data_IF_064645155806
#
_entry.id   IF_064645155806
#
_cell.length_a   1.000
_cell.length_b   1.000
_cell.length_c   1.000
_cell.angle_alpha   90.00
_cell.angle_beta   90.00
_cell.angle_gamma   90.00
#
_symmetry.space_group_name_H-M   'P 1'
#
loop_
_entity.id
_entity.type
_entity.pdbx_description
1 polymer ?
#
# COMPACT_ATOMS: atom_id res chain seq x y z
N UNK A 1 -21.04 -16.39 -2.91
CA UNK A 1 -22.11 -15.59 -2.10
C UNK A 1 -22.06 -15.82 -0.66
N UNK A 2 -21.92 -14.87 0.59
CA UNK A 2 -22.26 -14.86 1.26
C UNK A 2 -23.68 -15.65 2.10
N UNK A 3 -24.79 -15.16 1.84
CA UNK A 3 -25.95 -14.85 1.77
C UNK A 3 -26.59 -16.46 2.18
N UNK A 4 -26.20 -17.52 1.15
CA UNK A 4 -26.39 -19.02 1.52
C UNK A 4 -25.85 -20.03 2.27
N UNK A 5 -24.77 -18.92 2.54
CA UNK A 5 -23.47 -20.53 3.29
C UNK A 5 -24.35 -20.60 4.50
N UNK A 6 -25.25 -20.00 5.18
CA UNK A 6 -26.23 -20.11 6.11
C UNK A 6 -27.61 -20.13 6.43
N UNK A 7 -28.38 -21.01 6.71
CA UNK A 7 -29.67 -20.73 7.06
C UNK A 7 -30.15 -20.02 7.66
N UNK A 8 -29.66 -19.71 8.63
CA UNK A 8 -29.59 -18.40 9.63
C UNK A 8 -29.70 -17.12 8.75
N UNK A 9 -28.59 -16.88 8.52
CA UNK A 9 -28.62 -15.94 7.38
C UNK A 9 -29.16 -15.47 6.47
N UNK A 10 -29.68 -15.95 5.71
CA UNK A 10 -30.39 -16.57 4.69
C UNK A 10 -32.03 -15.92 5.30
N UNK A 11 -32.47 -16.44 6.24
CA UNK A 11 -33.64 -16.24 7.00
C UNK A 11 -33.95 -14.85 7.64
N UNK A 12 -32.53 -14.56 7.98
CA UNK A 12 -32.67 -13.06 8.94
C UNK A 12 -32.87 -12.40 7.70
N UNK A 13 -32.27 -11.99 6.30
CA UNK A 13 -32.39 -11.34 5.80
C UNK A 13 -33.55 -11.02 5.10
N UNK A 14 -34.11 -12.50 4.75
CA UNK A 14 -35.42 -12.49 4.24
C UNK A 14 -36.40 -11.44 5.17
N UNK A 15 -36.34 -12.09 6.83
CA UNK A 15 -37.56 -10.83 7.29
C UNK A 15 -37.08 -9.29 7.45
N UNK A 16 -35.53 -9.40 7.12
CA UNK A 16 -35.20 -7.98 6.82
C UNK A 16 -35.94 -6.83 5.90
N UNK A 17 -35.51 -7.67 4.72
CA UNK A 17 -36.61 -7.74 3.50
C UNK A 17 -38.30 -7.78 3.62
N UNK A 18 -38.74 -8.11 4.25
CA UNK A 18 -40.32 -8.19 4.81
C UNK A 18 -40.43 -6.77 5.67
N UNK A 19 -39.44 -6.23 6.21
CA UNK A 19 -39.43 -5.19 7.29
C UNK A 19 -39.19 -3.89 6.26
N UNK A 20 -38.70 -3.76 4.75
CA UNK A 20 -38.43 -2.55 4.14
C UNK A 20 -40.06 -2.08 4.02
N UNK A 21 -40.24 -0.94 4.10
CA UNK A 21 -41.73 -0.50 3.74
C UNK A 21 -41.39 0.76 2.40
N UNK A 22 -42.51 1.62 1.45
CA UNK A 22 -42.09 2.11 0.94
C UNK A 22 -41.14 1.27 -0.32
N UNK A 23 -41.10 2.52 -1.76
CA UNK A 23 -39.76 2.19 -2.81
C UNK A 23 -38.53 1.98 -2.60
N UNK A 24 -38.49 0.57 -2.18
CA UNK A 24 -36.87 0.28 -2.16
C UNK A 24 -36.25 -0.58 -3.55
N UNK A 25 -35.36 0.10 -4.00
CA UNK A 25 -34.60 -0.91 -4.62
C UNK A 25 -33.35 -1.44 -4.50
N UNK A 26 -33.27 -3.34 -4.69
CA UNK A 26 -32.04 -3.83 -4.02
C UNK A 26 -31.37 -4.18 -5.30
N UNK A 27 -29.93 -3.93 -5.59
CA UNK A 27 -29.49 -3.90 -6.48
C UNK A 27 -28.05 -5.42 -6.01
N UNK A 28 -28.05 -6.45 -7.19
CA UNK A 28 -27.02 -7.80 -6.90
C UNK A 28 -26.27 -7.63 -8.14
N UNK A 29 -24.55 -7.35 -8.07
CA UNK A 29 -24.27 -8.03 -8.93
C UNK A 29 -23.10 -9.44 -9.04
N UNK A 30 -23.01 -10.18 -10.07
CA UNK A 30 -22.65 -11.35 -9.89
C UNK A 30 -21.60 -11.44 -11.32
N UNK A 31 -20.36 -12.25 -11.46
CA UNK A 31 -19.39 -11.70 -12.61
C UNK A 31 -19.81 -13.87 -12.84
N UNK A 32 -19.87 -13.85 -13.94
CA UNK A 32 -20.25 -15.59 -14.78
C UNK A 32 -19.28 -15.56 -15.25
N UNK A 33 -18.62 -16.58 -14.90
CA UNK A 33 -17.54 -17.01 -15.62
C UNK A 33 -18.41 -18.23 -16.68
N UNK A 34 -17.79 -18.17 -18.31
CA UNK A 34 -18.25 -18.94 -19.09
C UNK A 34 -17.84 -20.43 -19.16
N UNK A 35 -17.14 -20.52 -18.21
CA UNK A 35 -16.08 -22.11 -18.14
C UNK A 35 -17.07 -22.75 -17.24
N UNK A 36 -17.86 -22.03 -16.62
CA UNK A 36 -18.10 -22.73 -14.91
C UNK A 36 -19.46 -23.07 -15.15
N UNK A 37 -20.09 -24.19 -14.73
CA UNK A 37 -21.48 -24.92 -15.47
C UNK A 37 -22.26 -24.73 -14.07
N UNK A 38 -22.45 -23.38 -13.33
CA UNK A 38 -23.04 -22.98 -12.56
C UNK A 38 -24.85 -22.85 -12.96
N UNK A 39 -25.13 -23.88 -13.54
CA UNK A 39 -26.65 -24.15 -14.27
C UNK A 39 -27.79 -24.27 -13.58
N UNK A 40 -27.47 -24.43 -12.23
CA UNK A 40 -28.20 -23.82 -11.64
C UNK A 40 -28.27 -22.75 -10.68
N UNK A 41 -29.08 -21.33 -11.30
CA UNK A 41 -28.99 -20.30 -10.31
C UNK A 41 -29.78 -20.31 -9.31
N UNK A 42 -29.29 -21.25 -7.77
CA UNK A 42 -30.02 -21.55 -6.96
C UNK A 42 -31.56 -21.11 -6.77
N UNK A 43 -32.23 -22.09 -6.82
CA UNK A 43 -34.00 -21.41 -6.37
C UNK A 43 -34.22 -19.93 -5.61
N UNK A 44 -33.42 -20.05 -4.54
CA UNK A 44 -33.36 -19.11 -3.74
C UNK A 44 -32.77 -17.71 -4.09
N UNK A 45 -31.80 -17.69 -4.99
CA UNK A 45 -31.50 -16.69 -5.19
C UNK A 45 -32.46 -15.71 -6.00
N UNK A 46 -32.83 -16.43 -7.22
CA UNK A 46 -34.07 -16.28 -8.03
C UNK A 46 -35.47 -15.80 -7.41
N UNK A 47 -35.56 -16.36 -6.34
CA UNK A 47 -36.58 -15.46 -5.55
C UNK A 47 -36.47 -14.35 -4.44
N UNK A 48 -34.68 -14.13 -4.19
CA UNK A 48 -34.65 -12.66 -3.68
C UNK A 48 -34.53 -11.90 -4.93
N UNK A 49 -33.91 -12.24 -6.09
CA UNK A 49 -34.14 -11.39 -7.30
C UNK A 49 -34.23 -11.47 -8.27
N UNK A 50 -35.73 -11.31 -8.31
CA UNK A 50 -36.28 -12.08 -9.53
C UNK A 50 -36.26 -11.14 -10.71
N UNK A 51 -35.62 -10.00 -11.03
CA UNK A 51 -35.53 -9.31 -12.18
C UNK A 51 -33.59 -9.59 -12.28
N UNK A 52 -33.44 -10.13 -13.50
CA UNK A 52 -31.92 -10.51 -14.12
C UNK A 52 -31.78 -9.57 -15.12
N UNK A 53 -30.81 -8.92 -15.04
CA UNK A 53 -30.30 -7.69 -16.33
C UNK A 53 -28.57 -9.09 -16.69
N UNK A 54 -28.85 -9.16 -17.43
CA UNK A 54 -27.45 -9.56 -18.37
C UNK A 54 -26.65 -8.60 -19.01
N UNK A 55 -25.61 -8.01 -18.68
CA UNK A 55 -24.47 -6.76 -19.53
C UNK A 55 -23.59 -7.99 -20.29
N UNK A 56 -23.70 -7.75 -21.58
CA UNK A 56 -22.83 -7.74 -22.09
C UNK A 56 -22.17 -7.47 -23.12
N UNK A 57 -20.96 -7.68 -23.69
CA UNK A 57 -20.22 -6.59 -24.31
C UNK A 57 -20.98 -6.11 -25.47
N UNK A 58 -20.57 -4.81 -25.97
CA UNK A 58 -21.31 -4.36 -27.31
C UNK A 58 -20.49 -5.48 -28.64
N UNK A 59 -21.86 -5.90 -29.62
CA UNK A 59 -21.48 -6.65 -30.82
C UNK A 59 -20.93 -5.85 -32.06
N UNK A 60 -21.09 -4.41 -32.03
CA UNK A 60 -20.03 -3.70 -32.61
C UNK A 60 -18.84 -3.33 -32.22
N UNK A 61 -18.06 -3.70 -32.94
CA UNK A 61 -16.14 -3.61 -32.96
C UNK A 61 -15.91 -2.35 -32.90
N UNK A 62 -16.38 -1.11 -32.71
CA UNK A 62 -15.41 0.04 -32.38
C UNK A 62 -16.61 0.44 -31.13
N UNK A 63 -17.52 -0.05 -30.75
CA UNK A 63 -17.74 -0.20 -29.08
C UNK A 63 -17.30 -0.70 -28.39
N UNK A 64 -17.25 -1.99 -28.74
CA UNK A 64 -16.64 -3.31 -27.90
C UNK A 64 -14.91 -3.02 -27.50
N UNK A 65 -14.55 -2.30 -28.92
CA UNK A 65 -12.91 -1.21 -28.37
C UNK A 65 -13.07 -0.71 -26.90
N UNK A 66 -14.18 0.70 -27.48
CA UNK A 66 -13.96 1.45 -26.20
C UNK A 66 -14.76 0.83 -25.18
N UNK A 67 -15.22 0.28 -24.96
CA UNK A 67 -16.05 -0.57 -23.76
C UNK A 67 -15.44 -1.41 -23.37
N UNK A 68 -13.98 -2.41 -23.89
CA UNK A 68 -12.86 -2.97 -22.87
C UNK A 68 -12.24 -2.36 -22.08
N UNK A 69 -11.87 -0.94 -23.18
CA UNK A 69 -10.44 0.31 -22.31
C UNK A 69 -11.22 0.56 -21.24
N UNK A 70 -12.42 1.27 -21.50
CA UNK A 70 -13.54 2.09 -19.92
C UNK A 70 -13.81 0.78 -18.95
N UNK A 71 -13.93 -0.57 -19.10
CA UNK A 71 -13.57 -1.26 -18.09
C UNK A 71 -12.98 -1.43 -17.75
N UNK A 72 -11.34 -1.55 -18.33
CA UNK A 72 -10.05 -1.92 -17.54
C UNK A 72 -9.79 -0.70 -17.16
N UNK A 73 -9.74 0.38 -17.32
CA UNK A 73 -9.82 2.05 -16.73
C UNK A 73 -10.82 2.16 -15.41
N UNK A 74 -11.72 1.54 -15.22
CA UNK A 74 -12.90 1.53 -14.23
C UNK A 74 -12.09 0.62 -13.15
N UNK A 75 -11.68 -0.88 -13.40
CA UNK A 75 -11.48 -1.86 -12.83
C UNK A 75 -9.88 -1.32 -11.83
N UNK A 76 -8.92 -0.51 -12.80
CA UNK A 76 -7.80 0.53 -11.94
C UNK A 76 -8.61 1.14 -11.08
N UNK A 77 -9.22 1.85 -11.43
CA UNK A 77 -9.79 2.98 -10.78
C UNK A 77 -10.42 2.75 -9.06
N UNK A 78 -11.45 1.15 -9.41
CA UNK A 78 -11.47 0.59 -8.21
C UNK A 78 -10.90 0.33 -7.54
N UNK A 79 -9.56 -0.44 -7.94
CA UNK A 79 -8.52 -1.52 -7.03
C UNK A 79 -7.55 0.06 -6.78
N UNK A 80 -7.65 1.21 -7.11
CA UNK A 80 -6.71 2.18 -6.68
C UNK A 80 -7.31 2.63 -5.22
N UNK A 81 -8.82 2.68 -5.18
CA UNK A 81 -9.82 3.03 -4.08
C UNK A 81 -9.56 2.18 -3.16
N UNK A 82 -10.06 1.44 -3.14
CA UNK A 82 -9.96 -0.02 -2.42
C UNK A 82 -8.73 -0.09 -1.85
N UNK A 83 -7.81 0.17 -2.54
CA UNK A 83 -6.35 -0.08 -1.82
C UNK A 83 -6.03 1.33 -1.23
N UNK A 84 -6.49 2.92 -1.29
CA UNK A 84 -6.10 3.43 -0.47
C UNK A 84 -7.37 3.39 0.77
N UNK A 85 -8.62 3.01 0.47
CA UNK A 85 -9.53 2.49 1.29
C UNK A 85 -8.74 1.77 2.67
N UNK A 86 -7.64 0.41 2.19
CA UNK A 86 -7.71 -0.41 3.22
C UNK A 86 -6.50 0.75 3.72
N UNK A 87 -5.33 1.51 3.54
CA UNK A 87 -4.19 2.37 4.16
C UNK A 87 -5.40 2.76 5.22
N UNK A 88 -6.13 3.45 4.58
CA UNK A 88 -6.95 4.79 5.58
C UNK A 88 -7.60 3.48 6.53
N UNK A 89 -7.65 2.96 6.67
CA UNK A 89 -8.60 2.27 7.76
C UNK A 89 -7.44 1.22 8.70
N UNK A 90 -6.62 0.88 8.59
CA UNK A 90 -4.89 0.96 8.73
C UNK A 90 -4.66 2.18 9.47
N UNK A 91 -4.69 3.22 8.96
CA UNK A 91 -3.75 4.49 9.85
C UNK A 91 -5.15 4.42 10.85
N UNK A 92 -6.93 4.73 10.73
CA UNK A 92 -7.53 4.54 11.41
C UNK A 92 -7.75 3.91 12.84
N UNK A 93 -7.43 2.75 12.58
CA UNK A 93 -7.05 1.85 13.34
C UNK A 93 -5.95 2.29 14.85
N UNK A 94 -4.74 2.24 14.12
CA UNK A 94 -3.76 3.05 14.94
C UNK A 94 -3.53 4.75 15.23
N UNK A 95 -5.19 5.00 15.47
CA UNK A 95 -5.23 6.49 15.88
C UNK A 95 -3.99 7.63 14.88
N UNK A 96 -4.21 7.19 13.58
CA UNK A 96 -3.05 8.42 12.27
C UNK A 96 -4.40 8.33 11.67
N UNK A 97 -4.08 9.70 10.56
CA UNK A 97 -4.67 10.21 9.55
C UNK A 97 -3.80 10.60 8.70
N UNK A 98 -4.34 10.85 7.54
CA UNK A 98 -3.17 11.09 6.30
C UNK A 98 -3.97 12.01 5.27
N UNK A 99 -4.06 13.17 5.62
CA UNK A 99 -4.59 14.05 3.95
C UNK A 99 -4.24 14.10 2.84
N UNK A 100 -3.38 14.08 2.37
CA UNK A 100 -2.25 14.24 1.27
C UNK A 100 -2.12 12.42 0.89
N UNK A 101 -2.88 11.85 1.02
CA UNK A 101 -2.44 9.96 0.34
C UNK A 101 -2.54 10.28 -0.66
N UNK A 102 -3.30 11.17 -1.67
CA UNK A 102 -3.53 11.09 -2.83
C UNK A 102 -2.04 11.23 -3.40
N UNK A 103 -1.29 12.10 -3.02
CA UNK A 103 0.06 12.35 -3.87
C UNK A 103 0.90 11.23 -3.98
N UNK A 104 0.78 10.17 -2.85
CA UNK A 104 1.17 9.11 -3.46
C UNK A 104 1.45 8.30 -4.60
N UNK A 105 2.11 7.77 -5.61
CA UNK A 105 1.88 7.05 -6.95
C UNK A 105 1.35 5.60 -7.33
N UNK A 106 0.36 5.39 -7.96
CA UNK A 106 -0.38 4.10 -7.60
C UNK A 106 0.09 2.80 -7.74
N UNK A 107 1.86 2.85 -7.89
CA UNK A 107 2.26 1.61 -7.90
C UNK A 107 3.01 1.59 -6.45
N UNK A 108 3.65 2.82 -5.68
CA UNK A 108 3.80 2.61 -4.46
C UNK A 108 2.12 2.26 -3.47
N UNK A 109 1.13 3.17 -3.88
CA UNK A 109 0.03 2.89 -3.18
C UNK A 109 -0.75 1.46 -3.27
N UNK A 110 -0.41 0.44 -4.06
CA UNK A 110 -0.64 -0.86 -4.16
C UNK A 110 0.29 -1.79 -3.55
N UNK A 111 1.70 -1.30 -3.43
CA UNK A 111 2.70 -1.91 -2.41
C UNK A 111 2.31 -1.36 -0.88
N UNK A 112 1.70 -0.16 -0.46
CA UNK A 112 1.74 -0.04 0.58
C UNK A 112 0.62 -0.60 0.90
N UNK A 113 -0.15 -0.39 0.55
CA UNK A 113 -1.53 -0.78 0.77
C UNK A 113 -1.55 -2.62 0.99
N UNK A 114 -0.59 -3.83 0.47
CA UNK A 114 -0.10 -5.06 0.65
C UNK A 114 0.27 -5.09 2.51
N UNK A 115 1.51 -3.97 2.64
CA UNK A 115 2.29 -3.93 3.97
C UNK A 115 2.33 -2.55 4.71
N UNK A 116 1.09 -1.80 4.64
CA UNK A 116 0.35 -1.18 5.53
C UNK A 116 1.04 -1.31 7.00
N UNK A 117 0.50 -2.44 7.25
CA UNK A 117 0.67 -2.95 9.27
C UNK A 117 1.69 -2.66 9.38
N UNK A 118 3.06 -3.25 8.46
CA UNK A 118 4.28 -3.22 8.46
C UNK A 118 5.34 -1.56 8.52
N UNK A 119 4.58 -0.78 7.83
CA UNK A 119 4.93 0.38 7.11
C UNK A 119 4.77 1.37 8.19
N UNK A 120 3.84 1.05 8.91
CA UNK A 120 2.85 2.08 9.87
C UNK A 120 3.96 2.76 10.69
N UNK A 121 4.69 1.49 11.52
CA UNK A 121 5.48 1.92 12.44
C UNK A 121 6.58 2.66 12.31
N UNK A 122 7.73 2.15 10.93
CA UNK A 122 8.28 3.49 9.95
C UNK A 122 7.97 4.73 9.72
N UNK A 123 6.85 4.39 9.42
CA UNK A 123 6.09 6.42 8.91
C UNK A 123 5.84 6.84 9.91
N UNK A 124 5.43 6.54 11.32
CA UNK A 124 4.79 7.43 12.47
C UNK A 124 7.01 7.86 12.69
N UNK A 125 7.84 6.89 13.02
CA UNK A 125 8.49 7.48 13.59
C UNK A 125 9.71 8.32 12.61
N UNK A 126 9.61 8.53 11.30
CA UNK A 126 10.06 9.28 10.90
C UNK A 126 9.44 10.54 10.98
N UNK A 127 8.35 10.68 10.85
CA UNK A 127 6.84 11.79 11.03
C UNK A 127 7.49 12.58 12.15
N UNK A 128 7.61 11.68 13.33
CA UNK A 128 8.03 12.35 14.24
C UNK A 128 9.31 12.71 14.70
N UNK A 129 9.91 12.31 14.24
CA UNK A 129 11.84 13.03 13.80
C UNK A 129 11.77 13.98 13.61
N UNK A 130 11.07 14.00 12.12
CA UNK A 130 11.23 15.55 11.47
C UNK A 130 10.01 16.50 11.62
N UNK A 131 9.43 16.49 12.30
CA UNK A 131 8.11 17.33 12.40
C UNK A 131 8.05 17.63 14.56
N UNK A 132 8.70 18.99 14.82
CA UNK A 132 8.55 19.23 16.02
C UNK A 132 7.28 19.48 16.59
N UNK A 133 6.59 20.04 15.91
CA UNK A 133 5.29 20.65 16.30
C UNK A 133 4.13 19.59 15.78
N UNK A 134 4.01 18.36 16.04
CA UNK A 134 3.06 17.11 14.92
C UNK A 134 1.88 17.88 15.17
N UNK A 135 0.91 17.60 14.19
CA UNK A 135 -0.48 18.08 14.20
C UNK A 135 -1.35 16.55 14.63
N UNK A 136 -2.55 17.19 14.96
CA UNK A 136 -3.37 15.76 15.46
C UNK A 136 -4.54 16.55 15.15
N UNK A 137 -5.54 15.71 14.95
CA UNK A 137 -7.11 15.91 14.25
C UNK A 137 -8.10 14.57 15.23
N UNK A 138 -8.69 15.41 16.43
CA UNK A 138 -9.82 14.63 16.82
C UNK A 138 -8.64 13.37 17.46
N UNK A 139 -7.67 13.85 18.14
CA UNK A 139 -6.52 12.96 18.80
C UNK A 139 -6.06 12.05 17.86
N UNK A 140 -5.96 12.18 16.90
CA UNK A 140 -5.46 10.99 16.18
C UNK A 140 -3.98 12.11 15.21
N UNK A 141 -3.17 11.37 15.25
CA UNK A 141 -1.44 12.43 14.51
C UNK A 141 -1.62 12.24 13.26
N UNK A 142 -1.90 13.46 12.72
CA UNK A 142 -2.12 13.36 10.88
C UNK A 142 -0.55 13.23 10.72
N UNK A 143 0.14 12.84 10.00
CA UNK A 143 1.09 11.96 9.27
C UNK A 143 0.84 12.09 8.09
N UNK A 144 2.06 12.66 7.02
CA UNK A 144 2.64 13.05 5.36
C UNK A 144 2.65 11.48 4.63
N UNK A 145 2.10 11.80 3.90
CA UNK A 145 2.27 10.97 2.34
C UNK A 145 3.74 10.78 2.32
N UNK A 146 4.62 11.51 2.12
CA UNK A 146 6.07 11.74 2.43
C UNK A 146 6.97 10.72 3.69
N UNK A 147 6.00 10.52 4.74
CA UNK A 147 6.70 9.54 6.17
C UNK A 147 6.12 8.36 5.55
N UNK A 148 4.98 8.16 4.98
CA UNK A 148 4.49 7.32 4.48
C UNK A 148 5.47 6.74 3.37
N UNK A 149 5.79 7.26 2.48
CA UNK A 149 6.19 7.22 1.77
C UNK A 149 8.23 6.41 2.14
N UNK A 150 8.42 7.18 2.34
CA UNK A 150 9.93 6.94 3.34
C UNK A 150 9.31 5.52 4.55
N UNK A 151 8.84 5.17 4.95
CA UNK A 151 8.39 3.52 5.41
C UNK A 151 8.58 2.75 4.14
N UNK A 152 7.89 3.04 3.33
CA UNK A 152 7.61 1.77 2.26
C UNK A 152 9.17 1.72 1.69
N UNK A 153 10.22 2.71 1.65
CA UNK A 153 11.73 2.98 1.44
C UNK A 153 11.92 1.68 2.14
N UNK A 154 12.36 2.25 3.67
CA UNK A 154 12.90 1.29 4.48
C UNK A 154 12.24 0.29 4.21
N UNK A 155 10.44 -0.25 4.25
CA UNK A 155 10.29 -1.78 3.93
C UNK A 155 11.17 -2.68 2.94
N UNK A 156 11.12 -1.71 1.70
CA UNK A 156 11.68 -2.27 0.70
C UNK A 156 13.03 -2.39 0.37
N UNK A 157 14.07 -1.65 1.29
CA UNK A 157 15.27 -1.81 1.57
C UNK A 157 15.71 -3.20 2.51
N UNK A 158 14.53 -3.01 3.55
CA UNK A 158 14.87 -4.46 4.25
C UNK A 158 14.80 -5.58 3.68
N UNK A 159 13.77 -5.86 2.93
CA UNK A 159 12.98 -7.08 1.64
C UNK A 159 14.16 -7.26 0.74
N UNK A 160 15.00 -5.98 -0.11
CA UNK A 160 16.21 -6.53 -0.57
C UNK A 160 17.34 -7.00 0.14
N UNK A 161 17.69 -6.38 1.26
CA UNK A 161 19.18 -6.56 2.24
C UNK A 161 18.48 -8.25 2.70
N UNK A 162 17.63 -8.81 3.24
CA UNK A 162 17.23 -10.22 3.67
C UNK A 162 17.45 -11.26 2.37
N UNK A 163 16.92 -10.78 0.99
CA UNK A 163 17.81 -11.44 -0.23
C UNK A 163 18.98 -11.30 -0.47
N UNK A 164 19.95 -10.65 -0.06
CA UNK A 164 21.30 -10.42 -0.16
C UNK A 164 22.13 -11.00 0.74
N UNK A 165 21.76 -11.42 1.88
CA UNK A 165 22.15 -11.87 3.28
C UNK A 165 22.25 -13.44 2.79
N UNK A 166 21.08 -13.98 2.36
CA UNK A 166 20.87 -15.52 2.08
C UNK A 166 21.65 -15.89 0.77
N UNK A 167 22.12 -14.76 -0.11
CA UNK A 167 23.07 -14.94 -1.48
C UNK A 167 24.72 -15.05 -0.85
N UNK A 168 24.96 -14.58 0.03
CA UNK A 168 26.03 -14.51 0.62
C UNK A 168 26.29 -15.97 1.64
N UNK A 169 25.40 -16.18 2.58
CA UNK A 169 25.36 -17.26 3.32
C UNK A 169 25.48 -18.75 2.60
N UNK A 170 24.73 -18.84 1.27
CA UNK A 170 25.34 -19.93 0.11
C UNK A 170 26.69 -20.05 -0.14
N UNK A 171 27.32 -18.77 -0.22
CA UNK A 171 28.70 -18.78 -0.54
C UNK A 171 30.16 -18.90 0.67
N UNK A 172 29.78 -18.83 1.52
CA UNK A 172 30.56 -18.92 2.55
C UNK A 172 30.95 -20.37 3.56
N UNK A 173 29.74 -21.45 2.98
CA UNK A 173 29.71 -22.58 3.23
C UNK A 173 30.60 -23.18 2.11
N UNK A 174 31.48 -22.98 1.02
CA UNK A 174 31.99 -23.80 0.01
C UNK A 174 33.46 -24.13 0.75
N UNK A 175 33.57 -23.30 1.51
CA UNK A 175 35.53 -23.22 1.76
C UNK A 175 35.76 -23.58 2.93
N UNK A 176 35.33 -24.55 3.90
CA UNK A 176 35.77 -25.53 4.78
C UNK A 176 35.68 -27.03 4.46
N UNK A 177 36.45 -27.38 3.91
CA UNK A 177 37.04 -29.06 4.32
C UNK A 177 37.91 -29.56 2.94
N UNK A 178 39.21 -29.68 3.77
CA UNK A 178 39.98 -30.60 2.98
C UNK A 178 40.94 -30.75 3.90
N UNK A 179 41.18 -31.22 5.12
CA UNK A 179 42.15 -31.08 5.95
C UNK A 179 43.28 -32.36 5.52
N UNK A 180 44.71 -32.27 5.70
CA UNK A 180 45.30 -33.53 5.43
C UNK A 180 47.11 -33.37 5.53
N UNK A 181 47.79 -32.74 6.78
CA UNK A 181 49.10 -33.34 6.75
C UNK A 181 50.44 -32.88 6.19
N UNK A 182 51.87 -32.34 6.66
CA UNK A 182 52.12 -32.98 7.74
C UNK A 182 53.55 -31.99 8.16
N UNK A 183 54.01 -31.51 9.36
CA UNK A 183 55.61 -31.06 10.05
C UNK A 183 56.45 -30.01 9.74
N UNK A 184 56.58 -28.70 10.47
CA UNK A 184 58.09 -28.86 10.71
C UNK A 184 58.49 -27.13 10.70
N UNK A 185 58.62 -27.26 12.44
CA UNK A 185 59.07 -26.31 13.23
C UNK A 185 58.85 -25.07 13.47
N UNK A 186 59.37 -24.63 14.26
CA UNK A 186 59.00 -23.30 15.98
C UNK A 186 60.04 -22.49 15.48
N UNK A 187 60.07 -21.08 16.41
CA UNK A 187 59.76 -20.22 16.85
C UNK A 187 60.01 -18.92 16.11
N UNK A 188 59.39 -17.71 16.60
CA UNK A 188 59.71 -16.25 17.38
C UNK A 188 59.10 -15.26 17.13
N UNK A 189 58.94 -14.14 17.79
CA UNK A 189 58.74 -13.01 18.40
C UNK A 189 58.52 -11.58 17.41
N UNK A 190 57.51 -10.63 18.26
CA UNK A 190 58.15 -9.44 18.33
C UNK A 190 56.43 -8.68 17.61
N UNK A 191 55.56 -7.97 18.45
CA UNK A 191 55.06 -6.84 18.69
C UNK A 191 55.83 -5.65 18.09
N UNK A 192 54.86 -4.67 17.96
CA UNK A 192 55.12 -3.11 18.28
C UNK A 192 53.72 -2.68 17.67
N UNK A 193 52.90 -2.11 18.73
CA UNK A 193 51.91 -1.03 18.85
C UNK A 193 52.27 0.53 17.36
N UNK A 194 51.21 1.49 17.42
CA UNK A 194 51.36 2.47 17.57
C UNK A 194 49.72 3.34 17.07
N UNK A 195 49.24 3.62 18.36
CA UNK A 195 48.40 4.90 18.44
C UNK A 195 48.96 6.11 17.98
N UNK A 196 48.12 7.22 16.99
CA UNK A 196 47.81 8.26 16.63
C UNK A 196 46.50 9.03 16.63
N UNK A 197 45.50 9.65 17.63
CA UNK A 197 44.86 10.15 17.67
C UNK A 197 45.88 12.23 17.01
N UNK A 198 45.00 12.95 16.50
CA UNK A 198 44.59 14.03 16.42
C UNK A 198 43.82 14.69 15.65
N UNK A 199 42.71 15.81 16.30
CA UNK A 199 41.96 16.68 15.72
C UNK A 199 42.51 17.80 15.56
N UNK A 200 41.56 18.99 14.94
CA UNK A 200 41.63 20.14 14.67
C UNK A 200 41.48 20.83 13.11
N UNK A 201 40.41 21.92 13.40
CA UNK A 201 39.72 23.00 13.72
C UNK A 201 39.29 23.52 12.33
N UNK A 202 37.71 23.73 12.24
CA UNK A 202 36.93 25.26 12.35
C UNK A 202 37.61 26.27 11.81
N UNK A 203 36.98 26.51 10.64
CA UNK A 203 36.58 28.36 10.58
C UNK A 203 35.58 28.24 9.64
N UNK A 204 34.91 29.52 9.69
CA UNK A 204 33.41 29.94 9.51
C UNK A 204 33.45 31.19 8.50
N UNK A 205 32.40 30.96 7.52
CA UNK A 205 32.29 32.39 6.59
C UNK A 205 30.62 32.21 6.65
N UNK A 206 29.83 33.43 6.94
CA UNK A 206 28.72 33.90 6.38
C UNK A 206 28.35 34.73 5.71
N UNK A 207 26.67 34.94 5.51
CA UNK A 207 26.22 36.48 4.63
C UNK A 207 26.41 35.90 3.12
N UNK A 208 25.00 36.61 2.71
CA UNK A 208 23.37 36.91 3.21
C UNK A 208 22.60 37.07 2.42
N UNK A 209 21.04 36.93 2.48
CA UNK A 209 20.08 37.78 1.61
C UNK A 209 20.09 38.50 1.09
N UNK A 210 18.50 38.67 0.18
CA UNK A 210 17.89 39.91 0.45
C UNK A 210 17.68 39.82 -1.45
N UNK A 211 16.58 40.34 -2.06
CA UNK A 211 15.04 40.39 -1.43
C UNK A 211 14.16 40.66 -3.13
N UNK A 212 12.72 40.98 -2.83
CA UNK A 212 11.57 40.77 -3.07
C UNK A 212 11.08 41.50 -5.05
N UNK A 213 9.85 40.91 -5.55
CA UNK A 213 8.67 42.07 -5.35
C UNK A 213 7.57 41.62 -6.83
N UNK A 214 6.55 41.53 -5.45
CA UNK A 214 5.16 41.67 -5.98
C UNK A 214 4.32 41.59 -6.87
N UNK A 215 3.11 40.63 -7.16
CA UNK A 215 1.81 41.12 -7.24
C UNK A 215 1.52 40.98 -8.84
N UNK A 216 0.26 40.30 -8.88
CA UNK A 216 -0.90 40.64 -9.71
C UNK A 216 -2.00 39.77 -10.05
N UNK A 217 -3.45 39.54 -9.40
CA UNK A 217 -4.31 39.27 -10.41
C UNK A 217 -5.26 40.67 -10.65
N UNK A 218 -6.12 40.56 -11.60
CA UNK A 218 -7.32 39.63 -11.45
C UNK A 218 -7.91 39.31 -12.66
N UNK A 219 -8.77 38.53 -12.75
CA UNK A 219 -10.13 39.21 -13.89
C UNK A 219 -11.11 38.19 -14.14
N UNK A 220 -12.21 37.83 -13.76
CA UNK A 220 -13.71 37.23 -14.18
C UNK A 220 -13.86 37.70 -15.79
N UNK A 221 -14.61 36.65 -16.25
CA UNK A 221 -15.44 37.12 -17.39
C UNK A 221 -16.53 35.46 -17.37
N UNK A 222 -18.00 35.54 -17.16
CA UNK A 222 -18.85 35.01 -17.43
C UNK A 222 -19.04 35.04 -19.16
N UNK A 223 -19.72 34.39 -19.69
CA UNK A 223 -20.42 34.33 -20.51
C UNK A 223 -21.30 32.69 -20.37
#
# INVERSE_FOLDING_TARGET
MLLFRSQRLYNLFQKMLQKLSGPVLILGSRILDPGNDYGEVEERLTALFPYNIEIRPPEDENHLVSWKSQLEDDMKMIQVQDNRNHILEVLAANDLDCDDLDTICLADTMVLSNYIEEIVVSAISHHLMNNKNPEYRTGKLLISSDSLSHGLNIFQQGKSCNRNTLKLEAQAEKSEDSTGAAVGVKPATKAESLAAEKRSGVDTSATATKVDNATAAPASKAL
#
